data_IF_042866727072
#
_entry.id   IF_042866727072
#
_cell.length_a   1.000
_cell.length_b   1.000
_cell.length_c   1.000
_cell.angle_alpha   90.00
_cell.angle_beta   90.00
_cell.angle_gamma   90.00
#
_symmetry.space_group_name_H-M   'P 1'
#
loop_
_entity.id
_entity.type
_entity.pdbx_description
1 polymer ?
#
# COMPACT_ATOMS: atom_id res chain seq x y z
N UNK A 1 -17.14 13.31 18.77
CA UNK A 1 -17.19 13.77 17.10
C UNK A 1 -16.05 12.66 16.56
N UNK A 2 -16.41 12.14 15.20
CA UNK A 2 -15.85 10.99 14.97
C UNK A 2 -14.31 10.66 14.93
N UNK A 3 -13.39 10.26 15.33
CA UNK A 3 -11.93 10.62 15.30
C UNK A 3 -11.64 10.11 14.23
N UNK A 4 -10.81 10.75 13.64
CA UNK A 4 -9.76 9.99 12.45
C UNK A 4 -8.48 9.84 12.77
N UNK A 5 -7.57 8.61 12.38
CA UNK A 5 -6.48 8.73 12.08
C UNK A 5 -6.00 8.78 10.72
N UNK A 6 -4.25 9.05 10.58
CA UNK A 6 -3.77 9.44 9.29
C UNK A 6 -3.20 8.24 9.18
N UNK A 7 -2.97 8.13 7.44
CA UNK A 7 -2.70 6.93 7.19
C UNK A 7 -1.78 7.57 6.03
N UNK A 8 -0.26 7.48 6.51
CA UNK A 8 0.83 7.46 5.25
C UNK A 8 1.05 6.26 4.49
N UNK A 9 1.39 6.41 3.17
CA UNK A 9 2.08 5.14 2.67
C UNK A 9 2.89 5.26 1.44
N UNK A 10 4.27 4.48 1.63
CA UNK A 10 5.61 5.11 1.40
C UNK A 10 5.91 3.74 0.13
N UNK A 11 5.78 4.06 -0.93
CA UNK A 11 6.09 2.85 -1.91
C UNK A 11 8.10 3.38 -2.73
N UNK A 12 8.36 1.85 -1.99
CA UNK A 12 10.01 2.14 -2.31
C UNK A 12 10.04 0.64 -3.26
N UNK A 13 11.30 0.63 -4.08
CA UNK A 13 11.83 -0.60 -4.30
C UNK A 13 13.65 -0.68 -3.87
N UNK A 14 13.80 -1.99 -3.51
CA UNK A 14 15.01 -2.29 -3.46
C UNK A 14 15.62 -1.99 -2.18
N UNK A 15 17.17 -2.31 -1.46
CA UNK A 15 17.22 -2.23 -0.44
C UNK A 15 17.53 -0.38 -0.52
N UNK A 16 18.18 0.04 -1.61
CA UNK A 16 18.05 1.56 -1.68
C UNK A 16 16.74 2.21 -1.51
N UNK A 17 15.46 2.01 -1.43
CA UNK A 17 14.55 2.62 -0.69
C UNK A 17 14.52 3.47 -1.85
N UNK A 18 14.42 3.44 -3.17
CA UNK A 18 14.14 4.19 -4.16
C UNK A 18 12.66 4.80 -4.57
N UNK A 19 12.18 5.86 -4.39
CA UNK A 19 10.81 6.05 -4.46
C UNK A 19 9.96 5.51 -5.60
N UNK A 20 8.80 4.92 -5.68
CA UNK A 20 8.70 4.10 -6.61
C UNK A 20 6.94 5.40 -7.11
N UNK A 21 6.87 6.38 -7.99
CA UNK A 21 5.88 7.27 -7.81
C UNK A 21 4.56 6.45 -9.19
N UNK A 22 3.66 6.69 -8.73
CA UNK A 22 2.50 6.29 -9.98
C UNK A 22 1.77 5.21 -9.72
N UNK A 23 2.25 4.62 -8.41
CA UNK A 23 1.49 3.26 -7.71
C UNK A 23 0.34 4.17 -7.46
N UNK A 24 -0.65 3.12 -7.56
CA UNK A 24 -2.04 2.54 -6.90
C UNK A 24 -2.43 2.75 -5.81
N UNK A 25 -2.94 3.15 -4.93
CA UNK A 25 -2.98 2.70 -3.30
C UNK A 25 -4.44 3.22 -3.15
N UNK A 26 -5.05 1.91 -2.68
CA UNK A 26 -6.55 1.56 -2.46
C UNK A 26 -6.54 1.26 -0.76
N UNK A 27 -7.12 1.96 -0.32
CA UNK A 27 -7.43 1.62 1.62
C UNK A 27 -8.94 1.29 1.37
N UNK A 28 -8.94 0.12 1.96
CA UNK A 28 -10.57 -0.81 1.85
C UNK A 28 -10.46 -0.85 4.04
N UNK A 29 -11.80 -1.15 4.06
CA UNK A 29 -12.06 -1.88 5.56
C UNK A 29 -13.00 -3.09 4.95
N UNK A 30 -13.10 -4.39 5.79
CA UNK A 30 -13.74 -5.13 5.65
C UNK A 30 -14.96 -4.69 7.01
N UNK A 31 -16.14 -4.83 6.60
CA UNK A 31 -17.12 -4.74 6.96
C UNK A 31 -18.03 -5.88 7.08
N UNK A 32 -18.04 -6.86 7.84
CA UNK A 32 -18.88 -8.18 7.87
C UNK A 32 -18.54 -9.17 7.05
N UNK A 33 -18.91 -9.13 5.80
CA UNK A 33 -18.89 -9.95 4.32
C UNK A 33 -18.44 -9.15 3.48
N UNK A 34 -18.70 -7.75 3.59
CA UNK A 34 -18.49 -6.70 2.52
C UNK A 34 -17.11 -5.81 2.63
N UNK A 35 -16.36 -5.77 1.67
CA UNK A 35 -15.44 -4.93 1.75
C UNK A 35 -15.64 -3.38 0.67
N UNK A 36 -15.19 -2.54 1.81
CA UNK A 36 -15.98 -0.75 1.22
C UNK A 36 -14.62 -0.47 1.27
N UNK A 37 -14.35 0.45 -0.05
CA UNK A 37 -13.54 1.55 -0.40
C UNK A 37 -13.22 2.15 0.32
N UNK A 38 -12.49 3.16 0.93
CA UNK A 38 -12.47 4.39 1.79
C UNK A 38 -11.93 5.85 0.60
N UNK A 39 -10.98 5.24 0.19
CA UNK A 39 -9.97 5.83 -0.59
C UNK A 39 -8.58 5.52 -1.55
N UNK A 40 -8.86 5.85 -2.57
CA UNK A 40 -8.21 5.45 -3.74
C UNK A 40 -6.85 6.79 -3.91
N UNK A 41 -5.71 6.82 -4.00
CA UNK A 41 -4.89 7.93 -4.39
C UNK A 41 -3.60 7.18 -5.39
N UNK A 42 -2.77 7.88 -5.77
CA UNK A 42 -1.61 7.66 -6.20
C UNK A 42 -0.15 7.78 -5.31
N UNK A 43 0.44 7.27 -5.88
CA UNK A 43 2.19 8.41 -5.30
C UNK A 43 2.81 9.09 -5.69
N UNK A 44 3.11 10.00 -5.33
CA UNK A 44 4.05 11.14 -6.06
C UNK A 44 5.02 11.40 -6.27
N UNK A 45 6.46 11.74 -6.76
CA UNK A 45 7.52 11.52 -7.19
C UNK A 45 8.48 10.92 -6.16
N UNK A 46 7.78 11.38 -4.80
CA UNK A 46 9.02 10.90 -3.72
C UNK A 46 8.14 9.16 -3.27
N UNK A 47 7.51 8.61 -4.23
CA UNK A 47 6.55 7.47 -3.60
C UNK A 47 5.95 8.05 -2.63
N UNK A 48 4.80 8.88 -2.22
CA UNK A 48 4.61 8.79 -1.45
C UNK A 48 2.90 9.01 -1.52
N UNK A 49 2.00 8.38 -0.99
CA UNK A 49 0.54 8.66 -0.66
C UNK A 49 0.01 9.01 0.07
N UNK A 50 -1.00 10.03 0.59
CA UNK A 50 -1.32 10.67 1.61
C UNK A 50 -1.15 11.79 2.24
N UNK A 51 -1.71 12.88 3.15
CA UNK A 51 -1.98 11.88 4.52
C UNK A 51 -3.47 11.87 3.53
N UNK A 52 -4.15 10.28 4.00
CA UNK A 52 -5.00 9.89 4.70
C UNK A 52 -5.87 10.28 5.65
N UNK A 53 -7.18 10.51 5.46
CA UNK A 53 -7.83 10.67 6.74
C UNK A 53 -8.59 9.13 6.81
N UNK A 54 -8.16 8.59 7.40
CA UNK A 54 -9.59 7.29 7.59
C UNK A 54 -10.16 7.05 9.25
N UNK A 55 -11.13 7.05 9.61
CA UNK A 55 -12.32 6.82 10.47
C UNK A 55 -11.68 5.84 11.32
N UNK A 56 -11.60 6.33 12.53
CA UNK A 56 -11.36 5.66 13.55
C UNK A 56 -12.04 5.37 14.60
N UNK A 57 -11.94 4.49 16.06
CA UNK A 57 -12.92 4.67 17.09
C UNK A 57 -13.12 5.68 18.23
N UNK A 58 -13.66 6.08 18.67
CA UNK A 58 -13.15 7.69 19.92
C UNK A 58 -12.26 7.22 20.74
N UNK A 59 -11.49 7.84 21.06
CA UNK A 59 -10.47 7.17 22.47
C UNK A 59 -10.47 7.34 23.65
N UNK A 60 -12.11 7.75 23.52
CA UNK A 60 -12.50 7.68 25.16
C UNK A 60 -12.85 6.33 25.19
N UNK A 61 -13.05 4.97 24.36
CA UNK A 61 -13.06 3.84 24.51
C UNK A 61 -12.11 3.16 25.30
N UNK A 62 -10.53 3.70 24.54
CA UNK A 62 -9.69 2.80 25.02
C UNK A 62 -9.14 3.03 26.67
N UNK A 63 -9.66 3.71 27.01
CA UNK A 63 -9.21 4.09 28.63
C UNK A 63 -9.89 2.91 29.78
N UNK A 64 -10.84 2.41 29.10
CA UNK A 64 -12.05 1.23 29.77
C UNK A 64 -11.37 -0.13 29.55
N UNK A 65 -11.17 -0.99 30.60
CA UNK A 65 -10.68 -2.67 30.39
C UNK A 65 -11.97 -3.28 29.70
N UNK A 66 -12.90 -2.66 29.47
CA UNK A 66 -14.21 -3.48 29.13
C UNK A 66 -14.92 -3.38 27.51
N UNK A 67 -14.46 -2.40 27.01
CA UNK A 67 -15.39 -2.18 25.73
C UNK A 67 -14.24 -1.64 24.31
N UNK A 68 -14.12 -2.83 23.39
CA UNK A 68 -14.26 -2.56 22.15
C UNK A 68 -13.24 -1.94 21.08
N UNK A 69 -12.40 -2.03 20.99
CA UNK A 69 -11.59 -1.76 19.83
C UNK A 69 -10.44 -0.40 19.54
N UNK A 70 -9.64 -0.61 20.20
CA UNK A 70 -8.50 0.97 20.32
C UNK A 70 -8.39 1.10 18.86
N UNK A 71 -8.67 0.64 18.27
CA UNK A 71 -8.05 0.93 16.40
C UNK A 71 -9.01 0.06 15.48
N UNK A 72 -9.00 1.29 14.26
CA UNK A 72 -9.29 0.89 13.34
C UNK A 72 -8.46 -0.48 12.46
N UNK A 73 -9.25 -1.50 11.96
CA UNK A 73 -8.22 -2.09 10.94
C UNK A 73 -8.74 -1.85 9.30
N UNK A 74 -7.61 -1.69 8.65
CA UNK A 74 -8.07 -1.74 7.44
C UNK A 74 -6.99 -2.61 6.11
N UNK A 75 -7.65 -2.43 5.06
CA UNK A 75 -6.98 -3.49 3.99
C UNK A 75 -6.26 -2.61 2.93
N UNK A 76 -4.37 -2.17 3.17
CA UNK A 76 -4.43 -1.69 1.87
C UNK A 76 -3.79 -2.72 0.84
N UNK A 77 -4.28 -2.08 -0.19
CA UNK A 77 -3.53 -2.73 -1.96
C UNK A 77 -2.97 -1.84 -2.53
N UNK A 78 -1.50 -1.96 -2.74
CA UNK A 78 -1.02 -0.87 -3.63
C UNK A 78 -0.52 -1.91 -5.31
N UNK A 79 -0.72 -1.22 -6.40
CA UNK A 79 -0.63 -1.64 -7.57
C UNK A 79 0.14 -0.44 -8.62
N UNK A 80 1.10 -1.42 -9.03
CA UNK A 80 1.59 -0.75 -10.08
C UNK A 80 2.15 -1.86 -11.23
N UNK A 81 1.85 -1.14 -12.55
CA UNK A 81 1.91 -1.73 -13.78
C UNK A 81 3.60 -2.18 -13.89
N UNK A 82 4.12 -2.17 -13.51
CA UNK A 82 5.66 -2.55 -13.56
C UNK A 82 6.14 -3.49 -12.30
N UNK A 83 5.21 -3.60 -10.86
CA UNK A 83 5.11 -4.49 -9.71
C UNK A 83 4.38 -5.15 -9.46
N UNK A 84 5.21 -5.70 -8.50
CA UNK A 84 3.67 -6.99 -7.80
C UNK A 84 2.47 -6.32 -6.77
N UNK A 85 1.27 -6.97 -7.37
CA UNK A 85 0.42 -6.73 -6.09
C UNK A 85 0.47 -6.38 -4.85
N UNK A 86 0.59 -4.90 -4.06
CA UNK A 86 1.08 -5.25 -2.56
C UNK A 86 0.13 -5.47 -1.96
N UNK A 87 -0.47 -6.69 -0.98
CA UNK A 87 -1.62 -5.98 -0.38
C UNK A 87 -1.22 -6.67 1.45
N UNK A 88 -1.71 -5.33 2.49
CA UNK A 88 -1.41 -5.35 3.81
C UNK A 88 -2.86 -5.46 4.20
N UNK A 89 -3.47 -6.55 5.02
CA UNK A 89 -4.28 -6.90 5.62
C UNK A 89 -3.97 -7.28 7.13
N UNK A 90 -5.23 -5.60 7.82
CA UNK A 90 -5.02 -5.69 9.30
C UNK A 90 -4.60 -4.40 9.53
N UNK A 91 -4.22 -3.47 8.75
CA UNK A 91 -3.84 -2.50 9.10
C UNK A 91 -4.28 -1.62 10.16
N UNK A 92 -3.31 -1.78 11.43
CA UNK A 92 -4.60 -0.31 12.38
C UNK A 92 -4.02 0.91 12.52
N UNK A 93 -4.93 1.55 12.54
CA UNK A 93 -5.22 2.81 12.35
C UNK A 93 -5.60 3.58 14.05
N UNK A 94 -4.58 3.86 14.79
CA UNK A 94 -5.05 4.86 15.81
C UNK A 94 -6.07 6.38 15.06
N UNK A 95 -6.37 6.45 16.30
CA UNK A 95 -7.29 8.05 16.30
C UNK A 95 -6.32 9.02 17.39
N UNK A 96 -6.26 10.07 15.85
CA UNK A 96 -5.39 11.06 16.25
C UNK A 96 -3.73 10.66 15.90
N UNK A 97 -3.19 9.12 15.50
CA UNK A 97 -1.95 9.11 15.19
C UNK A 97 -1.88 8.94 13.67
N UNK A 98 -0.47 9.03 13.15
CA UNK A 98 -0.06 8.99 12.05
C UNK A 98 0.44 8.01 11.90
N UNK A 99 0.19 7.01 11.21
CA UNK A 99 0.38 5.50 11.08
C UNK A 99 1.10 5.72 9.43
N UNK A 100 2.44 5.40 9.15
CA UNK A 100 2.83 5.16 8.05
C UNK A 100 3.45 3.78 7.47
N UNK A 101 3.16 3.45 6.74
CA UNK A 101 3.03 2.15 6.17
C UNK A 101 4.28 2.16 4.93
N UNK A 102 5.08 1.12 5.30
CA UNK A 102 6.39 0.89 4.28
C UNK A 102 5.68 0.22 3.29
N UNK A 103 6.23 0.26 1.98
CA UNK A 103 5.50 -0.74 0.77
C UNK A 103 6.42 -1.01 0.03
N UNK A 104 7.51 -2.04 0.47
CA UNK A 104 8.61 -2.52 -0.43
C UNK A 104 7.98 -3.36 -1.94
N UNK A 105 7.93 -2.23 -3.10
CA UNK A 105 7.60 -3.14 -4.48
C UNK A 105 8.58 -4.02 -4.83
N UNK A 106 8.20 -5.31 -5.05
CA UNK A 106 9.12 -5.73 -6.16
C UNK A 106 8.76 -5.72 -7.75
N UNK A 107 9.46 -5.49 -8.28
CA UNK A 107 9.65 -5.66 -9.64
C UNK A 107 8.95 -7.18 -9.95
N UNK A 108 7.81 -6.89 -10.70
CA UNK A 108 7.11 -8.15 -11.43
C UNK A 108 8.26 -8.64 -12.89
N UNK A 109 8.87 -9.73 -12.66
CA UNK A 109 9.62 -9.70 -13.60
C UNK A 109 9.37 -9.62 -15.11
N UNK A 110 9.18 -8.83 -15.72
CA UNK A 110 8.93 -8.94 -16.84
C UNK A 110 9.90 -10.16 -17.35
N UNK A 111 9.77 -11.25 -17.47
CA UNK A 111 9.91 -12.52 -18.25
C UNK A 111 10.29 -11.33 -19.64
N UNK A 112 11.48 -11.21 -19.66
CA UNK A 112 12.51 -11.31 -21.00
C UNK A 112 11.76 -12.34 -21.69
N UNK A 113 10.82 -12.52 -22.54
CA UNK A 113 10.84 -13.19 -23.53
C UNK A 113 12.24 -13.27 -24.11
N UNK A 114 12.89 -14.19 -23.82
CA UNK A 114 14.52 -14.46 -23.94
C UNK A 114 13.81 -15.20 -25.50
N UNK A 115 13.47 -14.12 -26.16
CA UNK A 115 13.87 -14.39 -27.99
C UNK A 115 15.23 -13.46 -28.35
N UNK A 116 16.37 -14.53 -27.37
CA UNK A 116 17.74 -14.68 -27.55
C UNK A 116 17.80 -15.77 -28.30
N UNK A 117 17.40 -15.64 -29.99
CA UNK A 117 17.46 -15.89 -31.11
C UNK A 117 18.97 -15.16 -31.87
N UNK A 118 19.89 -15.32 -30.78
CA UNK A 118 21.21 -14.66 -31.11
C UNK A 118 21.03 -15.16 -32.79
N UNK A 119 20.57 -14.62 -33.63
CA UNK A 119 21.02 -14.75 -35.16
C UNK A 119 22.64 -14.87 -35.42
N UNK A 120 22.97 -15.84 -35.13
CA UNK A 120 24.30 -16.48 -35.59
C UNK A 120 24.25 -16.03 -37.40
N UNK A 121 24.45 -14.62 -37.45
CA UNK A 121 25.09 -14.79 -38.74
C UNK A 121 26.15 -15.64 -39.21
N UNK A 122 25.90 -16.31 -40.24
CA UNK A 122 26.80 -17.38 -40.65
C UNK A 122 27.79 -16.27 -41.09
N UNK A 123 28.90 -16.67 -40.69
CA UNK A 123 30.29 -15.96 -41.46
C UNK A 123 30.80 -16.71 -42.46
N UNK A 124 30.43 -16.10 -43.76
CA UNK A 124 31.01 -17.08 -45.11
C UNK A 124 32.51 -16.70 -45.25
N UNK A 125 32.90 -17.91 -45.47
CA UNK A 125 34.22 -18.47 -46.69
C UNK A 125 35.02 -18.76 -45.17
#
# INVERSE_FOLDING_TARGET
MPQTGTLIVRTFVSRAQIPVPGATVVVARTVGQQQEILAVRITDESGIAGPIELPAPEVASSLSPDQVDPFSSYTLLVEHPGFEVATFLDLQVFPGVQTIQDVPLVPTQIQGTGDGVTTVTPQPL
#
